data_IF_891579230106
#
_entry.id   IF_891579230106
#
_cell.length_a   1.000
_cell.length_b   1.000
_cell.length_c   1.000
_cell.angle_alpha   90.00
_cell.angle_beta   90.00
_cell.angle_gamma   90.00
#
_symmetry.space_group_name_H-M   'P 1'
#
loop_
_entity.id
_entity.type
_entity.pdbx_description
1 polymer ?
#
# COMPACT_ATOMS: atom_id res chain seq x y z
N UNK A 1 30.95 -5.46 3.27
CA UNK A 1 29.18 -5.76 3.29
C UNK A 1 28.56 -6.17 2.03
N UNK A 2 28.27 -7.73 1.76
CA UNK A 2 27.33 -7.61 0.35
C UNK A 2 26.25 -8.01 0.73
N UNK A 3 25.77 -7.16 -0.23
CA UNK A 3 24.08 -6.63 -0.90
C UNK A 3 23.58 -7.51 -0.89
N UNK A 4 22.48 -8.47 -0.35
CA UNK A 4 21.76 -9.57 -0.57
C UNK A 4 21.42 -9.25 -2.10
N UNK A 5 21.91 -10.81 -2.73
CA UNK A 5 21.95 -10.57 -4.18
C UNK A 5 20.10 -10.97 -4.09
N UNK A 6 19.72 -10.08 -5.29
CA UNK A 6 18.03 -10.41 -5.45
C UNK A 6 17.91 -11.54 -6.30
N UNK A 7 17.96 -12.63 -5.67
CA UNK A 7 17.69 -14.06 -6.54
C UNK A 7 16.34 -13.88 -6.95
N UNK A 8 16.41 -13.74 -7.91
CA UNK A 8 15.04 -14.14 -8.70
C UNK A 8 13.17 -13.80 -8.10
N UNK A 9 13.59 -12.65 -7.84
CA UNK A 9 11.96 -12.24 -7.27
C UNK A 9 10.89 -12.00 -8.71
N UNK A 10 10.59 -12.91 -9.19
CA UNK A 10 9.52 -12.28 -10.46
C UNK A 10 7.96 -12.17 -9.87
N UNK A 11 7.80 -10.62 -10.15
CA UNK A 11 6.42 -10.85 -10.21
C UNK A 11 5.60 -11.54 -10.16
N UNK A 12 4.70 -11.98 -9.19
CA UNK A 12 3.41 -12.47 -9.63
C UNK A 12 2.71 -11.89 -10.42
N UNK A 13 2.65 -12.32 -12.06
CA UNK A 13 1.82 -12.09 -12.49
C UNK A 13 -0.34 -12.42 -12.49
N UNK A 14 -0.81 -11.37 -12.21
CA UNK A 14 -2.50 -11.72 -11.42
C UNK A 14 -3.18 -12.37 -12.38
N UNK A 15 -3.47 -13.48 -12.58
CA UNK A 15 -4.30 -14.14 -13.80
C UNK A 15 -5.10 -13.30 -13.51
N UNK A 16 -5.29 -12.55 -15.09
CA UNK A 16 -6.80 -11.76 -15.19
C UNK A 16 -8.33 -12.89 -15.53
N UNK A 17 -8.44 -13.42 -14.12
CA UNK A 17 -10.55 -13.82 -14.78
C UNK A 17 -10.84 -12.83 -15.00
N UNK A 18 -11.79 -12.29 -16.10
CA UNK A 18 -12.94 -11.82 -15.73
C UNK A 18 -14.28 -12.02 -14.91
N UNK A 19 -13.97 -11.54 -13.89
CA UNK A 19 -14.79 -11.85 -12.63
C UNK A 19 -16.17 -11.42 -13.53
N UNK A 20 -17.69 -11.96 -13.46
CA UNK A 20 -18.48 -11.35 -14.22
C UNK A 20 -19.38 -10.33 -13.25
N UNK A 21 -20.04 -9.42 -13.86
CA UNK A 21 -21.15 -9.01 -13.63
C UNK A 21 -21.13 -8.25 -12.25
N UNK A 22 -20.51 -6.74 -12.34
CA UNK A 22 -21.18 -5.72 -11.21
C UNK A 22 -22.25 -5.24 -11.61
N UNK A 23 -22.83 -5.45 -11.00
CA UNK A 23 -24.59 -4.43 -10.70
C UNK A 23 -24.31 -3.81 -9.55
N UNK A 24 -24.06 -2.58 -9.98
CA UNK A 24 -24.19 -1.58 -8.39
C UNK A 24 -25.11 -2.37 -7.50
N UNK A 25 -24.59 -2.84 -6.27
CA UNK A 25 -24.92 -3.33 -4.95
C UNK A 25 -25.08 -1.73 -4.42
N UNK A 26 -25.94 -1.22 -3.74
CA UNK A 26 -25.75 -0.12 -3.10
C UNK A 26 -25.14 -0.04 -1.28
N UNK A 27 -24.82 -1.51 -1.47
CA UNK A 27 -23.55 -1.92 -0.37
C UNK A 27 -22.35 -2.06 -0.56
N UNK A 28 -21.44 -1.46 -2.34
CA UNK A 28 -20.62 -1.38 -2.59
C UNK A 28 -19.57 -0.46 -2.14
N UNK A 29 -20.40 1.20 -1.25
CA UNK A 29 -20.00 1.79 -0.55
C UNK A 29 -19.12 1.41 0.89
N UNK A 30 -19.60 0.79 1.58
CA UNK A 30 -20.03 0.31 2.90
C UNK A 30 -18.57 -0.67 2.56
N UNK A 31 -18.59 -1.22 1.68
CA UNK A 31 -17.61 -2.88 1.13
C UNK A 31 -16.23 -1.89 1.12
N UNK A 32 -16.33 -1.11 0.49
CA UNK A 32 -15.02 0.27 -0.17
C UNK A 32 -14.28 0.80 1.12
N UNK A 33 -15.04 1.13 1.97
CA UNK A 33 -15.00 1.71 3.03
C UNK A 33 -14.55 1.17 3.88
N UNK A 34 -14.67 -0.05 4.38
CA UNK A 34 -14.11 -1.56 4.91
C UNK A 34 -12.59 -1.88 4.79
N UNK A 35 -12.66 -2.08 3.15
CA UNK A 35 -11.28 -2.54 2.54
C UNK A 35 -10.09 -1.53 2.50
N UNK A 36 -10.58 0.03 2.65
CA UNK A 36 -9.68 1.17 2.63
C UNK A 36 -9.35 1.41 4.35
N UNK A 37 -10.76 0.99 5.26
CA UNK A 37 -9.98 0.83 6.33
C UNK A 37 -8.94 -0.57 6.70
N UNK A 38 -9.00 -1.56 6.11
CA UNK A 38 -8.06 -2.45 6.11
C UNK A 38 -6.92 -2.25 5.86
N UNK A 39 -6.87 -1.42 4.66
CA UNK A 39 -5.59 -1.34 4.05
C UNK A 39 -4.40 -0.02 4.78
N UNK A 40 -5.27 0.73 5.45
CA UNK A 40 -4.82 1.72 6.62
C UNK A 40 -4.15 1.04 7.98
N UNK A 41 -5.26 0.18 8.35
CA UNK A 41 -4.44 -0.77 9.32
C UNK A 41 -3.25 -1.63 8.93
N UNK A 42 -3.40 -1.98 7.71
CA UNK A 42 -1.75 -2.72 7.41
C UNK A 42 -0.81 -1.46 7.09
N UNK A 43 -0.87 -0.48 6.95
CA UNK A 43 -0.21 0.31 6.43
C UNK A 43 0.42 0.98 8.05
N UNK A 44 -0.94 1.00 8.45
CA UNK A 44 0.14 1.77 10.47
C UNK A 44 0.93 0.36 11.18
N UNK A 45 0.30 -0.52 10.98
CA UNK A 45 1.23 -2.24 11.25
C UNK A 45 2.47 -2.39 10.75
N UNK A 46 2.33 -2.40 9.72
CA UNK A 46 3.87 -3.13 8.83
C UNK A 46 4.14 -2.18 7.62
N UNK A 47 3.15 -1.25 6.97
CA UNK A 47 3.53 -0.33 6.17
C UNK A 47 5.22 0.52 5.97
N UNK A 48 5.06 0.82 5.06
CA UNK A 48 6.66 1.40 5.16
C UNK A 48 6.60 2.75 4.06
N UNK A 49 6.54 3.87 4.13
CA UNK A 49 5.97 4.95 3.48
C UNK A 49 7.69 5.34 2.66
N UNK A 50 8.33 5.31 1.43
CA UNK A 50 9.33 5.48 1.20
C UNK A 50 9.77 6.40 0.10
N UNK A 51 10.43 5.35 -0.88
CA UNK A 51 10.86 5.55 -2.44
C UNK A 51 12.04 5.33 -2.52
N UNK A 52 12.52 5.20 -3.69
CA UNK A 52 14.01 4.56 -4.94
C UNK A 52 14.98 6.33 -4.85
N UNK A 53 14.43 7.43 -4.83
CA UNK A 53 14.65 8.81 -4.87
C UNK A 53 14.40 9.05 -6.44
N UNK A 54 13.58 8.07 -6.92
CA UNK A 54 13.03 8.88 -8.57
C UNK A 54 11.80 8.56 -8.24
N UNK A 55 10.95 7.58 -7.58
CA UNK A 55 9.42 7.10 -7.55
C UNK A 55 9.45 6.81 -6.15
N UNK A 56 8.04 7.69 -5.30
CA UNK A 56 7.56 7.45 -4.23
C UNK A 56 6.87 5.90 -4.56
N UNK A 57 7.06 5.32 -3.20
CA UNK A 57 6.97 3.96 -2.99
C UNK A 57 6.65 3.73 -1.57
N UNK A 58 5.50 2.96 -1.65
CA UNK A 58 4.65 2.17 -0.63
C UNK A 58 4.36 0.49 -0.63
N UNK A 59 5.30 0.13 0.83
CA UNK A 59 5.38 -1.30 0.81
C UNK A 59 5.12 -2.11 2.12
N UNK A 60 4.47 -2.97 2.02
CA UNK A 60 4.45 -3.88 3.23
C UNK A 60 4.88 -5.01 2.71
N UNK A 61 5.39 -5.84 3.85
CA UNK A 61 6.10 -6.82 4.05
C UNK A 61 5.81 -7.77 5.30
N UNK A 62 5.18 -8.84 4.91
CA UNK A 62 4.65 -9.93 6.41
C UNK A 62 4.92 -11.62 5.34
N UNK A 63 5.32 -12.14 6.45
CA UNK A 63 5.20 -13.28 6.24
C UNK A 63 4.30 -14.36 5.33
N UNK A 64 4.96 -15.33 4.53
CA UNK A 64 4.48 -15.69 3.59
C UNK A 64 3.04 -16.74 4.32
N UNK A 65 2.53 -16.45 5.35
CA UNK A 65 1.78 -17.36 6.25
C UNK A 65 0.47 -16.29 5.79
N UNK A 66 0.79 -15.15 5.63
CA UNK A 66 -0.59 -14.11 5.31
C UNK A 66 -0.59 -13.75 3.36
N UNK A 67 -0.09 -15.17 2.45
CA UNK A 67 -0.67 -15.29 0.89
C UNK A 67 -1.79 -14.93 0.90
N UNK A 68 -3.28 -14.91 1.49
CA UNK A 68 -3.97 -14.49 1.27
C UNK A 68 -4.65 -13.20 1.26
N UNK A 69 -4.05 -12.56 2.45
CA UNK A 69 -3.97 -11.32 2.21
C UNK A 69 -2.91 -10.54 0.81
N UNK A 70 -2.28 -10.70 0.84
CA UNK A 70 -1.39 -10.41 -0.29
C UNK A 70 -2.41 -11.02 -1.39
N UNK A 71 -3.12 -11.85 -1.94
CA UNK A 71 -3.83 -12.07 -2.64
C UNK A 71 -5.12 -11.33 -3.02
N UNK A 72 -5.58 -10.64 -1.68
CA UNK A 72 -6.74 -9.88 -1.17
C UNK A 72 -6.20 -8.28 -1.51
N UNK A 73 -4.84 -7.85 -1.46
CA UNK A 73 -4.29 -6.35 -1.66
C UNK A 73 -4.07 -6.61 -3.10
N UNK A 74 -4.02 -7.24 -3.77
CA UNK A 74 -3.44 -7.33 -5.63
C UNK A 74 -4.91 -7.31 -6.29
N UNK A 75 -5.48 -7.82 -6.10
CA UNK A 75 -7.43 -8.15 -6.13
C UNK A 75 -7.82 -6.31 -6.01
N UNK A 76 -7.86 -6.33 -4.90
CA UNK A 76 -8.79 -4.68 -4.76
C UNK A 76 -7.91 -3.49 -5.06
N UNK A 77 -6.44 -3.68 -5.19
CA UNK A 77 -5.52 -2.62 -5.60
C UNK A 77 -4.72 -3.06 -6.83
N UNK A 78 -5.40 -3.37 -8.06
CA UNK A 78 -4.90 -4.00 -9.13
C UNK A 78 -3.57 -3.18 -9.98
N UNK A 79 -3.12 -1.74 -9.35
CA UNK A 79 -2.55 -1.48 -10.08
C UNK A 79 -0.89 -1.45 -9.17
N UNK A 80 -1.06 -2.38 -7.97
CA UNK A 80 0.00 -2.76 -7.17
C UNK A 80 0.80 -3.67 -7.41
N UNK A 81 1.68 -4.51 -6.87
CA UNK A 81 2.47 -5.29 -7.01
C UNK A 81 2.81 -6.01 -6.09
N UNK A 82 2.90 -7.35 -6.44
CA UNK A 82 3.49 -8.41 -5.22
C UNK A 82 4.76 -9.28 -5.66
N UNK A 83 5.74 -9.03 -5.13
CA UNK A 83 6.56 -9.49 -5.31
C UNK A 83 7.05 -11.01 -3.94
N UNK A 84 8.20 -11.89 -4.69
CA UNK A 84 8.73 -12.52 -3.66
C UNK A 84 7.84 -13.81 -3.87
N UNK A 85 8.33 -15.24 -2.86
CA UNK A 85 8.82 -14.90 -1.95
C UNK A 85 10.44 -14.91 -1.27
N UNK A 86 10.34 -13.99 -0.75
CA UNK A 86 11.90 -13.48 -0.39
C UNK A 86 12.12 -14.82 0.70
N UNK A 87 13.43 -15.13 0.77
CA UNK A 87 13.86 -16.13 1.95
C UNK A 87 15.18 -15.63 2.59
N UNK A 88 15.46 -14.55 3.95
CA UNK A 88 16.11 -14.20 4.44
C UNK A 88 16.48 -14.53 6.19
N UNK A 89 17.40 -15.07 6.63
CA UNK A 89 17.30 -15.60 8.06
C UNK A 89 16.28 -16.43 8.89
N UNK A 90 15.94 -17.33 7.73
CA UNK A 90 15.25 -18.01 8.11
C UNK A 90 13.62 -17.86 8.05
N UNK A 91 13.48 -16.40 7.77
CA UNK A 91 12.28 -15.91 7.34
C UNK A 91 11.69 -15.88 6.22
N UNK A 92 10.77 -16.20 5.53
CA UNK A 92 10.22 -16.25 3.96
C UNK A 92 8.70 -15.20 4.63
N UNK A 93 8.80 -14.08 3.55
CA UNK A 93 8.10 -13.31 3.42
C UNK A 93 7.45 -12.70 1.99
N UNK A 94 6.78 -12.00 1.86
CA UNK A 94 6.01 -11.63 0.31
C UNK A 94 6.33 -9.65 0.88
N UNK A 95 6.29 -9.27 -0.53
CA UNK A 95 6.47 -8.03 -0.06
C UNK A 95 4.65 -7.36 -1.29
N UNK A 96 4.31 -6.48 -1.08
CA UNK A 96 3.10 -6.03 -1.92
C UNK A 96 3.47 -4.24 -1.62
N UNK A 97 3.48 -3.91 -2.83
CA UNK A 97 4.13 -2.44 -3.37
C UNK A 97 2.86 -1.69 -4.29
N UNK A 98 3.36 -0.51 -3.94
CA UNK A 98 2.21 0.56 -5.03
C UNK A 98 3.53 1.80 -4.86
N UNK A 99 3.67 2.49 -5.94
CA UNK A 99 4.73 2.90 -6.53
C UNK A 99 4.25 4.02 -7.84
N UNK A 100 4.92 5.16 -7.82
CA UNK A 100 4.91 6.04 -9.56
C UNK A 100 3.76 5.93 -9.30
N UNK A 101 3.19 6.43 -10.49
CA UNK A 101 1.79 7.22 -10.75
C UNK A 101 0.28 6.22 -10.15
N UNK A 102 0.40 5.02 -9.92
CA UNK A 102 -0.32 4.27 -9.39
C UNK A 102 -0.90 4.76 -7.89
N UNK A 103 0.78 5.02 -7.34
CA UNK A 103 0.71 5.33 -6.01
C UNK A 103 -0.26 6.79 -5.94
N UNK A 104 0.69 7.60 -6.59
CA UNK A 104 0.39 9.48 -6.71
C UNK A 104 -1.57 9.22 -6.94
N UNK A 105 -1.64 8.16 -8.26
CA UNK A 105 -3.21 8.96 -8.49
C UNK A 105 -4.10 8.17 -7.81
N UNK A 106 -3.95 7.11 -7.04
CA UNK A 106 -4.87 6.14 -6.51
C UNK A 106 -4.81 5.73 -4.30
N UNK A 107 -3.29 5.46 -4.58
CA UNK A 107 -2.93 5.20 -2.85
C UNK A 107 -2.79 6.59 -2.11
N UNK A 108 -2.57 7.75 -2.71
CA UNK A 108 -2.20 8.83 -1.94
C UNK A 108 -3.57 9.75 -1.38
N UNK A 109 -4.35 9.86 -2.49
CA UNK A 109 -5.64 9.92 -2.16
C UNK A 109 -6.99 9.80 -1.28
N UNK A 110 -6.36 8.12 -1.53
CA UNK A 110 -7.17 7.42 -0.47
C UNK A 110 -6.77 7.41 0.71
N UNK A 111 -5.85 7.49 0.95
CA UNK A 111 -4.72 7.46 2.18
C UNK A 111 -5.42 9.14 2.85
N UNK A 112 -4.92 9.94 1.71
CA UNK A 112 -5.14 11.41 2.12
C UNK A 112 -6.68 11.88 2.92
N UNK A 113 -7.99 10.72 2.40
CA UNK A 113 -9.19 11.23 2.40
C UNK A 113 -9.66 10.48 3.92
N UNK A 114 -8.63 9.42 4.23
CA UNK A 114 -9.00 8.67 5.74
C UNK A 114 -7.68 8.88 6.53
N UNK A 115 -7.28 10.17 6.50
CA UNK A 115 -5.67 10.45 6.99
C UNK A 115 -6.22 10.35 8.72
N UNK A 116 -7.31 10.63 9.34
CA UNK A 116 -7.42 10.51 10.70
C UNK A 116 -7.96 8.94 11.38
N UNK A 117 -7.84 8.29 10.24
CA UNK A 117 -7.42 6.83 10.51
C UNK A 117 -6.18 6.63 11.08
N UNK A 118 -4.90 7.49 11.02
CA UNK A 118 -3.81 7.50 11.12
C UNK A 118 -3.34 7.63 12.31
N UNK A 119 -2.46 7.10 13.02
CA UNK A 119 -1.21 7.64 13.93
C UNK A 119 -0.71 8.52 13.78
N UNK A 120 -0.49 9.61 14.42
CA UNK A 120 0.69 10.51 14.27
C UNK A 120 2.08 10.09 13.54
N UNK A 121 2.40 9.20 14.08
CA UNK A 121 3.72 8.11 13.41
C UNK A 121 3.72 8.06 11.98
N UNK A 122 2.36 7.55 11.79
CA UNK A 122 2.15 7.04 10.19
C UNK A 122 1.88 8.22 9.27
N UNK A 123 1.23 9.12 10.11
CA UNK A 123 0.65 10.66 9.06
C UNK A 123 2.08 10.99 8.73
N UNK A 124 2.78 11.37 9.86
CA UNK A 124 3.72 11.75 9.65
C UNK A 124 5.03 11.29 8.56
N UNK A 125 5.08 10.13 8.14
CA UNK A 125 6.11 9.17 7.57
C UNK A 125 5.04 9.59 6.07
N UNK A 126 4.07 9.51 5.82
CA UNK A 126 3.19 9.46 4.91
C UNK A 126 3.59 10.95 4.39
N UNK A 127 3.68 12.34 5.12
CA UNK A 127 3.79 13.35 4.73
C UNK A 127 5.04 13.85 4.26
N UNK A 128 6.31 13.11 5.32
CA UNK A 128 7.59 13.20 4.60
C UNK A 128 7.46 12.35 3.10
N UNK A 129 7.03 11.29 2.89
CA UNK A 129 7.28 10.93 1.45
C UNK A 129 6.12 11.91 0.34
N UNK A 130 5.17 12.32 0.66
CA UNK A 130 4.06 13.13 -0.24
C UNK A 130 5.52 14.35 -0.67
N UNK A 131 5.75 15.23 0.55
CA UNK A 131 6.83 16.30 0.06
C UNK A 131 8.39 16.06 -0.64
N UNK A 132 8.41 15.07 -0.58
CA UNK A 132 9.96 14.69 -0.82
C UNK A 132 9.90 14.08 -2.05
N UNK A 133 8.38 13.69 -2.60
CA UNK A 133 8.35 13.20 -4.05
C UNK A 133 7.19 14.34 -4.56
N UNK A 134 7.11 15.18 -3.92
CA UNK A 134 6.16 16.43 -4.71
C UNK A 134 4.51 16.23 -5.01
N UNK A 135 4.13 15.05 -4.36
CA UNK A 135 3.51 14.59 -4.02
C UNK A 135 2.04 16.37 -3.27
N UNK A 136 1.38 16.38 -4.34
CA UNK A 136 -0.11 17.33 -3.30
C UNK A 136 -0.52 16.12 -2.06
N UNK A 137 -0.64 16.81 -1.23
CA UNK A 137 -1.13 16.40 0.28
C UNK A 137 -1.78 17.50 1.08
N UNK A 138 -2.46 17.25 1.88
CA UNK A 138 -2.86 18.00 2.82
C UNK A 138 -2.16 17.61 4.45
N UNK A 139 -1.53 18.25 4.65
CA UNK A 139 -0.62 18.28 5.98
C UNK A 139 -2.20 18.13 7.24
N UNK A 140 -2.00 17.29 7.97
CA UNK A 140 -2.97 17.48 9.48
C UNK A 140 -2.82 18.69 10.02
N UNK A 141 -3.20 20.11 9.28
CA UNK A 141 -2.89 21.33 10.14
C UNK A 141 -3.87 21.17 11.06
N UNK A 142 -3.04 21.43 12.65
CA UNK A 142 -3.89 22.20 13.91
C UNK A 142 -5.49 22.55 12.94
N UNK A 143 -6.22 22.33 13.29
CA UNK A 143 -7.65 23.76 13.61
C UNK A 143 -7.14 24.85 13.93
N UNK A 144 -6.88 26.19 13.38
CA UNK A 144 -6.50 27.03 13.32
C UNK A 144 -7.83 27.46 14.71
N UNK A 145 -7.17 27.47 15.80
CA UNK A 145 -7.77 28.17 17.18
C UNK A 145 -9.00 29.42 16.78
N UNK A 146 -10.03 28.97 16.78
CA UNK A 146 -10.95 30.16 16.11
C UNK A 146 -11.03 31.07 17.71
#
# INVERSE_FOLDING_TARGET
MKQPENYGARAVVADSRPGGDAGADPKSSDRDDLAVGFLLGLLVGEGHFGGDGRQPQVTLRMHVRHEETFDWLRRTYPGSALYGPYHHGGRSYFQWSARGRYLREEIVPLVQRHRSLLDDYTASRFDTMCERYAIPHETGGAAPDA
#
